data_IF_565053635140
#
_entry.id   IF_565053635140
#
_cell.length_a   1.000
_cell.length_b   1.000
_cell.length_c   1.000
_cell.angle_alpha   90.00
_cell.angle_beta   90.00
_cell.angle_gamma   90.00
#
_symmetry.space_group_name_H-M   'P 1'
#
loop_
_entity.id
_entity.type
_entity.pdbx_description
1 polymer ?
#
# COMPACT_ATOMS: atom_id res chain seq x y z
N UNK A 1 56.02 -6.72 28.08
CA UNK A 1 55.52 -7.57 26.41
C UNK A 1 55.05 -6.05 25.81
N UNK A 2 55.95 -5.38 25.27
CA UNK A 2 55.81 -5.11 23.86
C UNK A 2 54.41 -5.42 23.01
N UNK A 3 54.47 -4.34 22.03
CA UNK A 3 54.54 -3.47 21.39
C UNK A 3 53.26 -2.39 20.59
N UNK A 4 53.61 -1.04 20.23
CA UNK A 4 53.81 -0.81 19.02
C UNK A 4 53.64 0.34 18.11
N UNK A 5 53.45 1.76 18.51
CA UNK A 5 53.55 2.59 17.18
C UNK A 5 52.86 2.56 16.00
N UNK A 6 52.04 3.66 14.95
CA UNK A 6 51.69 3.86 14.12
C UNK A 6 51.00 5.55 13.87
N UNK A 7 51.75 6.65 13.44
CA UNK A 7 51.19 7.67 13.18
C UNK A 7 50.94 7.51 11.88
N UNK A 8 50.36 8.34 11.28
CA UNK A 8 49.90 9.58 10.16
C UNK A 8 49.37 10.28 10.17
N UNK A 9 49.70 11.38 8.90
CA UNK A 9 49.71 12.89 9.10
C UNK A 9 49.14 13.16 7.72
N UNK A 10 47.76 14.20 7.71
CA UNK A 10 47.66 15.42 6.97
C UNK A 10 47.59 15.27 5.32
N UNK A 11 46.61 15.62 5.00
CA UNK A 11 46.83 17.05 4.26
C UNK A 11 45.39 17.11 3.33
N UNK A 12 45.21 18.17 3.69
CA UNK A 12 44.22 19.34 3.02
C UNK A 12 44.46 19.82 1.57
N UNK A 13 43.77 19.88 0.98
CA UNK A 13 43.94 21.49 0.29
C UNK A 13 42.66 21.48 -0.72
N UNK A 14 42.06 22.78 -0.91
CA UNK A 14 41.58 23.52 -2.15
C UNK A 14 40.24 23.35 -2.79
N UNK A 15 39.18 24.03 -3.14
CA UNK A 15 38.19 24.48 -3.90
C UNK A 15 39.09 24.88 -5.39
N UNK A 16 38.29 24.98 -6.57
CA UNK A 16 37.94 25.61 -7.48
C UNK A 16 36.70 25.89 -8.63
N UNK A 17 36.58 26.77 -8.71
CA UNK A 17 34.81 27.31 -9.63
C UNK A 17 35.34 27.20 -11.14
N UNK A 18 34.62 26.69 -12.12
CA UNK A 18 34.08 27.67 -13.61
C UNK A 18 33.39 27.50 -13.86
N UNK A 19 32.69 28.94 -14.46
CA UNK A 19 31.79 28.78 -15.12
C UNK A 19 32.04 28.78 -16.28
N UNK A 20 31.14 27.97 -17.55
CA UNK A 20 31.24 28.26 -18.31
C UNK A 20 29.48 28.42 -19.59
N UNK A 21 29.36 29.78 -20.18
CA UNK A 21 28.11 30.09 -20.82
C UNK A 21 27.97 29.08 -22.28
N UNK A 22 27.03 28.35 -22.60
CA UNK A 22 26.94 28.31 -24.18
C UNK A 22 25.50 28.29 -24.69
N UNK A 23 25.30 29.07 -25.19
CA UNK A 23 23.75 29.69 -25.83
C UNK A 23 23.82 28.87 -27.71
N UNK A 24 23.12 28.32 -28.21
CA UNK A 24 22.80 28.11 -29.11
C UNK A 24 21.51 28.82 -29.69
N UNK A 25 22.44 29.49 -30.94
CA UNK A 25 21.24 30.32 -31.64
C UNK A 25 20.70 29.39 -32.67
N UNK A 26 19.60 29.16 -33.36
CA UNK A 26 18.63 29.05 -34.17
C UNK A 26 18.06 29.57 -34.62
N UNK A 27 17.54 30.58 -35.70
CA UNK A 27 16.99 30.71 -36.65
C UNK A 27 15.62 30.35 -36.88
N UNK A 28 14.67 31.44 -37.07
CA UNK A 28 13.33 31.69 -37.24
C UNK A 28 12.88 31.14 -38.71
N UNK A 29 11.83 30.34 -38.17
CA UNK A 29 11.18 29.99 -39.76
C UNK A 29 9.72 29.74 -39.40
N UNK A 30 9.01 30.99 -39.97
CA UNK A 30 7.39 31.72 -39.78
C UNK A 30 6.65 30.34 -40.48
N UNK A 31 5.97 29.58 -39.72
CA UNK A 31 3.97 29.10 -39.97
C UNK A 31 3.43 29.46 -39.33
N UNK A 32 2.19 30.01 -39.93
CA UNK A 32 0.84 30.10 -40.02
C UNK A 32 0.42 29.94 -38.74
N UNK A 33 -0.58 30.67 -38.11
CA UNK A 33 -1.36 30.60 -36.91
C UNK A 33 -2.90 29.97 -36.89
N UNK A 34 -3.66 28.93 -36.72
CA UNK A 34 -4.86 28.90 -36.31
C UNK A 34 -5.14 28.62 -34.33
N UNK A 35 -6.01 28.93 -34.44
CA UNK A 35 -6.48 28.72 -32.76
C UNK A 35 -6.25 27.85 -31.83
N UNK A 36 -6.28 28.02 -30.46
CA UNK A 36 -6.53 27.27 -29.17
C UNK A 36 -7.94 26.98 -29.14
N UNK A 37 -7.72 25.41 -28.53
CA UNK A 37 -9.01 24.46 -27.71
C UNK A 37 -8.52 23.55 -26.22
N UNK A 38 -7.96 24.53 -25.41
CA UNK A 38 -7.97 24.11 -24.23
C UNK A 38 -9.04 22.99 -23.89
N UNK A 39 -9.13 21.34 -23.87
CA UNK A 39 -9.63 20.46 -23.20
C UNK A 39 -8.80 19.92 -22.65
N UNK A 40 -9.45 20.11 -21.25
CA UNK A 40 -8.56 19.78 -20.08
C UNK A 40 -9.31 18.36 -19.66
N UNK A 41 -8.82 17.40 -20.73
CA UNK A 41 -9.44 15.96 -20.61
C UNK A 41 -8.37 15.40 -19.01
N UNK A 42 -9.82 15.41 -18.40
CA UNK A 42 -9.58 14.67 -16.61
C UNK A 42 -9.03 13.39 -16.98
N UNK A 43 -7.90 12.88 -16.46
CA UNK A 43 -7.86 11.49 -16.78
C UNK A 43 -8.94 10.76 -15.66
N UNK A 44 -9.72 10.48 -15.88
CA UNK A 44 -10.24 9.29 -15.27
C UNK A 44 -9.65 8.12 -15.27
N UNK A 45 -8.58 7.49 -14.28
CA UNK A 45 -7.83 6.06 -13.95
C UNK A 45 -9.20 5.32 -13.62
N UNK A 46 -9.61 4.42 -14.87
CA UNK A 46 -10.54 3.49 -14.26
C UNK A 46 -9.41 2.38 -14.09
N UNK A 47 -10.05 2.27 -13.11
CA UNK A 47 -9.29 0.73 -11.96
C UNK A 47 -9.91 -0.22 -12.47
N UNK A 48 -9.61 -1.34 -13.38
CA UNK A 48 -10.36 -2.11 -14.25
C UNK A 48 -10.09 -3.53 -12.97
N UNK A 49 -10.47 -3.70 -12.19
CA UNK A 49 -11.14 -4.55 -11.42
C UNK A 49 -10.13 -5.89 -12.70
N UNK A 50 -9.42 -6.18 -12.51
CA UNK A 50 -8.72 -7.76 -13.28
C UNK A 50 -9.24 -8.86 -12.26
N UNK A 51 -10.32 -9.72 -12.40
CA UNK A 51 -11.15 -10.65 -12.15
C UNK A 51 -10.79 -11.85 -13.43
N UNK A 52 -10.40 -12.97 -12.63
CA UNK A 52 -10.13 -14.51 -13.66
C UNK A 52 -11.53 -14.12 -14.19
N UNK A 53 -11.38 -15.16 -15.45
CA UNK A 53 -12.35 -16.00 -16.30
C UNK A 53 -13.75 -16.39 -15.81
N UNK A 54 -13.79 -16.34 -14.68
CA UNK A 54 -15.22 -16.57 -14.04
C UNK A 54 -15.64 -16.00 -13.09
N UNK A 55 -15.31 -14.53 -13.47
CA UNK A 55 -15.92 -13.55 -12.56
C UNK A 55 -15.89 -13.66 -10.57
N UNK A 56 -14.94 -14.12 -10.16
CA UNK A 56 -14.55 -14.24 -8.93
C UNK A 56 -12.91 -14.27 -8.74
N UNK A 57 -12.45 -13.21 -7.43
CA UNK A 57 -11.33 -12.96 -7.36
C UNK A 57 -10.79 -13.65 -6.39
N UNK A 58 -10.05 -14.52 -6.16
CA UNK A 58 -9.23 -15.72 -5.57
C UNK A 58 -8.12 -15.08 -4.94
N UNK A 59 -7.89 -14.88 -3.28
CA UNK A 59 -6.82 -14.35 -2.52
C UNK A 59 -6.52 -15.46 -1.78
N UNK A 60 -5.07 -15.10 -1.27
CA UNK A 60 -4.01 -15.93 -0.69
C UNK A 60 -3.96 -15.16 0.65
N UNK A 61 -4.57 -15.83 1.73
CA UNK A 61 -4.16 -14.91 3.15
C UNK A 61 -2.83 -15.37 3.71
N UNK A 62 -2.18 -14.02 3.69
CA UNK A 62 -0.97 -13.34 4.00
C UNK A 62 -0.23 -13.07 5.44
N UNK A 63 0.45 -14.10 5.88
CA UNK A 63 0.76 -13.43 7.08
C UNK A 63 2.21 -12.46 7.27
N UNK A 64 1.65 -11.36 7.34
CA UNK A 64 2.88 -10.15 7.28
C UNK A 64 3.59 -10.84 8.18
N UNK A 65 5.13 -10.54 7.90
CA UNK A 65 6.18 -10.55 8.61
C UNK A 65 7.40 -9.58 8.41
N UNK A 66 8.73 -9.21 9.00
CA UNK A 66 9.89 -9.27 8.37
C UNK A 66 10.21 -9.96 7.08
N UNK A 67 10.32 -8.70 5.61
CA UNK A 67 10.80 -9.28 4.29
C UNK A 67 11.66 -8.05 3.80
N UNK A 68 12.26 -8.52 3.02
CA UNK A 68 12.91 -7.69 1.81
C UNK A 68 11.84 -7.21 0.52
N UNK A 69 12.55 -6.34 -0.14
CA UNK A 69 11.78 -5.84 -1.32
C UNK A 69 11.86 -7.30 -2.46
N UNK A 70 12.74 -7.99 -2.00
CA UNK A 70 13.08 -8.77 -3.00
C UNK A 70 12.62 -9.88 -2.62
N UNK A 71 11.72 -10.52 -1.88
CA UNK A 71 11.25 -11.36 -1.21
C UNK A 71 9.47 -11.29 -1.82
N UNK A 72 9.03 -10.08 -1.07
CA UNK A 72 7.39 -9.01 -2.12
C UNK A 72 7.66 -9.67 -3.65
N UNK A 73 8.46 -9.28 -3.75
CA UNK A 73 8.61 -9.81 -5.62
C UNK A 73 8.53 -11.02 -6.05
N UNK A 74 9.30 -11.71 -5.32
CA UNK A 74 9.12 -13.74 -5.30
C UNK A 74 7.82 -13.76 -5.01
N UNK A 75 7.40 -13.60 -3.77
CA UNK A 75 5.85 -14.02 -3.63
C UNK A 75 5.26 -13.20 -4.01
N UNK A 76 4.53 -12.50 -4.87
CA UNK A 76 3.77 -12.09 -5.85
C UNK A 76 4.27 -12.75 -6.95
N UNK A 77 5.33 -12.60 -7.47
CA UNK A 77 5.49 -13.53 -8.84
C UNK A 77 4.69 -14.90 -8.55
N UNK A 78 5.06 -15.71 -7.96
CA UNK A 78 4.99 -17.12 -7.33
C UNK A 78 3.46 -17.29 -7.02
N UNK A 79 2.95 -16.30 -6.08
CA UNK A 79 1.64 -16.39 -6.01
C UNK A 79 0.82 -15.71 -7.64
N UNK A 80 1.28 -15.45 -8.26
CA UNK A 80 0.34 -15.15 -9.61
C UNK A 80 0.60 -16.27 -10.84
N UNK A 81 2.00 -17.14 -10.53
CA UNK A 81 2.33 -18.36 -11.03
C UNK A 81 0.99 -19.27 -10.58
N UNK A 82 0.81 -19.11 -9.30
CA UNK A 82 -0.40 -20.30 -9.05
C UNK A 82 -1.37 -19.91 -9.11
N UNK A 83 -1.79 -18.58 -9.55
CA UNK A 83 -3.28 -18.57 -10.12
C UNK A 83 -4.05 -17.57 -8.97
N UNK A 84 -3.52 -16.97 -8.22
CA UNK A 84 -4.37 -16.32 -7.20
C UNK A 84 -3.85 -14.87 -7.82
N UNK A 85 -5.41 -14.05 -7.47
CA UNK A 85 -5.58 -12.77 -8.12
C UNK A 85 -4.86 -11.60 -6.92
N UNK A 86 -4.64 -12.24 -5.92
CA UNK A 86 -4.29 -11.40 -4.65
C UNK A 86 -4.02 -12.16 -3.33
N UNK A 87 -3.48 -10.93 -2.49
CA UNK A 87 -3.58 -11.19 -1.19
C UNK A 87 -4.48 -10.79 -0.08
N UNK A 88 -4.71 -11.10 0.91
CA UNK A 88 -5.11 -10.98 2.40
C UNK A 88 -4.18 -10.62 3.10
N UNK A 89 -4.11 -9.04 3.38
CA UNK A 89 -2.27 -9.06 3.77
C UNK A 89 -2.69 -8.80 5.36
N UNK A 90 -2.40 -9.94 6.41
CA UNK A 90 -2.45 -10.20 7.74
C UNK A 90 -1.72 -9.44 8.52
N UNK A 91 -2.44 -8.18 9.00
CA UNK A 91 -1.16 -7.23 10.15
C UNK A 91 -1.47 -7.38 11.32
N UNK A 92 -0.91 -7.53 12.21
CA UNK A 92 -1.03 -7.53 13.63
C UNK A 92 -0.40 -6.61 14.40
N UNK A 93 -0.07 -5.38 13.93
CA UNK A 93 0.26 -4.55 14.61
C UNK A 93 -0.07 -3.19 13.33
N UNK A 94 -0.21 -1.37 14.30
CA UNK A 94 -0.23 -0.47 13.11
C UNK A 94 0.62 0.32 14.33
N UNK A 95 1.64 0.30 15.06
CA UNK A 95 2.40 1.08 15.79
C UNK A 95 3.44 1.54 14.57
N UNK A 96 3.73 2.81 15.04
CA UNK A 96 4.50 3.83 14.06
C UNK A 96 6.24 3.07 14.90
N UNK A 97 6.29 2.74 15.27
CA UNK A 97 7.30 2.01 15.87
C UNK A 97 7.69 0.58 15.28
N UNK A 98 6.87 0.03 15.00
CA UNK A 98 7.22 -1.77 14.20
C UNK A 98 6.90 -0.74 12.64
N UNK A 99 8.30 -0.18 12.59
CA UNK A 99 8.42 -0.13 10.74
C UNK A 99 8.98 -1.33 9.94
N UNK A 100 9.03 -2.24 10.03
CA UNK A 100 9.35 -3.24 9.42
C UNK A 100 7.56 -4.15 8.64
N UNK A 101 6.50 -3.57 9.93
CA UNK A 101 5.43 -4.00 9.66
C UNK A 101 4.97 -3.03 8.10
N UNK A 102 5.63 -1.68 8.32
CA UNK A 102 4.94 -0.65 7.39
C UNK A 102 5.84 -1.05 6.21
N UNK A 103 6.76 -1.09 6.15
CA UNK A 103 8.04 -1.64 5.26
C UNK A 103 7.51 -3.05 4.49
N UNK A 104 7.27 -3.56 4.90
CA UNK A 104 6.84 -5.30 4.43
C UNK A 104 5.54 -4.87 3.55
N UNK A 105 4.49 -4.26 3.99
CA UNK A 105 3.05 -3.82 3.04
C UNK A 105 3.51 -2.83 2.26
N UNK A 106 4.15 -2.11 2.07
CA UNK A 106 4.78 -1.00 1.14
C UNK A 106 5.50 -2.18 0.32
N UNK A 107 6.41 -2.93 0.71
CA UNK A 107 7.23 -3.62 -0.69
C UNK A 107 6.10 -4.65 -1.61
N UNK A 108 5.16 -4.91 -1.00
CA UNK A 108 4.65 -5.69 -1.41
C UNK A 108 3.36 -4.96 -2.45
N UNK A 109 2.75 -3.97 -2.03
CA UNK A 109 2.29 -3.06 -2.84
C UNK A 109 2.97 -2.55 -4.10
N UNK A 110 4.66 -2.40 -3.87
CA UNK A 110 5.59 -1.80 -4.93
C UNK A 110 5.74 -3.32 -5.79
N UNK A 111 5.88 -4.23 -5.12
CA UNK A 111 6.04 -5.70 -5.88
C UNK A 111 4.61 -5.81 -7.03
N UNK A 112 3.67 -5.55 -6.52
CA UNK A 112 2.09 -6.40 -6.93
C UNK A 112 1.68 -4.71 -8.30
N UNK A 113 2.28 -3.43 -8.16
CA UNK A 113 2.19 -2.45 -8.69
C UNK A 113 2.36 -2.53 -10.36
N UNK A 114 1.80 -2.51 -11.05
CA UNK A 114 2.13 -2.50 -12.44
C UNK A 114 1.09 -3.91 -13.03
N UNK A 115 1.19 -4.78 -12.46
CA UNK A 115 0.47 -6.27 -12.58
C UNK A 115 -0.73 -6.14 -12.06
N UNK A 116 -2.05 -7.38 -12.65
CA UNK A 116 -3.14 -7.47 -12.05
C UNK A 116 -3.30 -8.07 -10.78
N UNK A 117 -1.73 -8.17 -10.26
CA UNK A 117 -2.47 -8.46 -8.80
C UNK A 117 -2.72 -7.81 -7.24
N UNK A 118 -3.51 -7.99 -6.87
CA UNK A 118 -4.37 -7.18 -6.00
C UNK A 118 -3.99 -7.14 -4.69
N UNK A 119 -4.31 -6.00 -3.48
CA UNK A 119 -4.15 -6.59 -2.02
C UNK A 119 -4.73 -5.86 -1.21
N UNK A 120 -5.00 -6.52 -0.22
CA UNK A 120 -5.96 -5.53 0.74
C UNK A 120 -5.34 -5.73 2.12
N UNK A 121 -6.03 -5.04 3.61
CA UNK A 121 -5.09 -5.27 4.34
C UNK A 121 -6.67 -6.10 5.53
N UNK A 122 -6.06 -7.17 6.40
CA UNK A 122 -6.76 -7.83 6.98
C UNK A 122 -6.10 -7.28 8.49
N UNK A 123 -7.24 -7.13 9.16
CA UNK A 123 -6.68 -6.44 10.64
C UNK A 123 -6.67 -7.72 11.50
N UNK A 124 -5.48 -7.74 12.07
CA UNK A 124 -5.96 -9.11 13.48
C UNK A 124 -5.88 -8.39 14.48
N UNK A 125 -7.38 -8.38 14.96
CA UNK A 125 -7.98 -7.70 16.34
C UNK A 125 -7.33 -8.61 17.00
N UNK A 126 -6.77 -10.08 16.93
CA UNK A 126 -6.56 -10.52 18.18
C UNK A 126 -5.35 -9.99 18.73
N UNK A 127 -4.76 -9.34 18.43
CA UNK A 127 -3.71 -8.76 19.24
C UNK A 127 -4.22 -7.24 19.57
N UNK A 128 -5.17 -7.14 19.90
CA UNK A 128 -5.74 -5.80 20.37
C UNK A 128 -5.31 -4.53 19.55
N UNK A 129 -5.25 -4.67 18.04
CA UNK A 129 -5.45 -3.26 17.58
C UNK A 129 -6.28 -2.33 18.22
N UNK A 130 -5.93 -1.19 18.08
CA UNK A 130 -6.78 0.20 18.76
C UNK A 130 -7.99 0.46 17.46
N UNK A 131 -9.18 0.36 17.38
CA UNK A 131 -9.90 0.86 16.65
C UNK A 131 -9.71 2.29 16.07
N UNK A 132 -9.76 3.18 16.62
CA UNK A 132 -9.45 4.43 16.53
C UNK A 132 -8.46 4.69 15.77
N UNK A 133 -7.09 3.94 15.59
CA UNK A 133 -6.29 4.33 14.60
C UNK A 133 -6.21 3.61 12.96
N UNK A 134 -7.03 2.81 12.96
CA UNK A 134 -7.22 2.12 12.21
C UNK A 134 -6.98 2.68 10.39
N UNK A 135 -8.14 3.44 10.76
CA UNK A 135 -8.46 4.11 9.82
C UNK A 135 -7.06 5.27 9.48
N UNK A 136 -6.19 5.69 9.93
CA UNK A 136 -5.37 6.47 9.82
C UNK A 136 -3.77 5.54 9.08
N UNK A 137 -3.91 4.43 9.93
CA UNK A 137 -3.11 3.55 9.17
C UNK A 137 -3.38 2.85 7.82
N UNK A 138 -4.92 2.54 7.45
CA UNK A 138 -5.48 2.22 6.44
C UNK A 138 -5.00 3.06 4.96
N UNK A 139 -4.83 4.47 4.74
CA UNK A 139 -5.32 5.66 3.98
C UNK A 139 -4.05 5.55 2.96
N UNK A 140 -2.94 5.43 3.80
CA UNK A 140 -1.88 5.58 2.77
C UNK A 140 -1.84 4.33 1.84
N UNK A 141 -2.59 3.13 2.71
CA UNK A 141 -2.47 1.69 1.62
C UNK A 141 -3.86 1.63 0.17
N UNK A 142 -4.62 2.17 0.84
CA UNK A 142 -5.94 2.18 -0.39
C UNK A 142 -5.51 3.17 -1.08
N UNK A 143 -4.54 4.36 -1.19
CA UNK A 143 -4.07 5.22 -2.66
C UNK A 143 -3.34 4.34 -2.70
N UNK A 144 -2.55 3.15 -3.10
CA UNK A 144 -1.90 2.45 -3.99
C UNK A 144 -2.69 1.57 -5.14
N UNK A 145 -2.24 1.63 -5.80
CA UNK A 145 -2.68 1.42 -7.29
C UNK A 145 -2.86 -0.71 -7.19
N UNK A 146 -2.01 -1.32 -6.51
CA UNK A 146 -2.50 -2.51 -6.01
C UNK A 146 -3.55 -2.04 -5.34
N UNK A 147 -4.17 -1.61 -4.53
CA UNK A 147 -5.23 -1.42 -3.83
C UNK A 147 -6.85 -2.62 -4.29
N UNK A 148 -7.08 -3.72 -3.30
CA UNK A 148 -8.41 -4.42 -4.20
C UNK A 148 -9.66 -3.38 -3.72
N UNK A 149 -10.50 -3.03 -4.76
CA UNK A 149 -11.50 -2.20 -5.05
C UNK A 149 -12.80 -3.25 -5.62
N UNK A 150 -13.84 -3.07 -4.49
CA UNK A 150 -15.59 -4.05 -4.99
C UNK A 150 -16.49 -2.49 -5.16
N UNK A 151 -16.99 -1.84 -6.97
CA UNK A 151 -17.73 -1.35 -6.86
C UNK A 151 -17.40 0.32 -5.89
N UNK A 152 -16.22 0.51 -6.27
CA UNK A 152 -15.78 1.29 -6.24
C UNK A 152 -15.12 1.46 -4.58
N UNK A 153 -15.29 0.49 -3.91
CA UNK A 153 -15.55 0.73 -2.42
C UNK A 153 -14.02 -0.35 -1.81
N UNK A 154 -13.26 0.27 -0.92
CA UNK A 154 -11.62 -0.26 -0.43
C UNK A 154 -12.45 -1.98 0.08
N UNK A 155 -11.50 -2.27 -0.45
CA UNK A 155 -12.09 -3.88 0.24
C UNK A 155 -11.28 -3.91 1.32
N UNK A 156 -11.87 -4.27 2.84
CA UNK A 156 -11.29 -4.46 3.88
C UNK A 156 -11.55 -5.13 5.01
N UNK A 157 -11.11 -6.19 5.74
CA UNK A 157 -11.33 -7.58 6.22
C UNK A 157 -10.33 -7.58 8.02
N UNK A 158 -11.11 -8.38 8.41
CA UNK A 158 -10.40 -8.32 9.98
C UNK A 158 -10.10 -9.81 10.19
N UNK A 159 -9.39 -10.73 10.67
CA UNK A 159 -9.36 -11.91 11.65
C UNK A 159 -9.71 -11.54 12.69
N UNK A 160 -10.83 -12.06 13.49
CA UNK A 160 -11.73 -11.65 15.13
C UNK A 160 -11.83 -10.06 14.80
N UNK A 161 -12.58 -9.74 16.05
CA UNK A 161 -13.09 -8.36 16.36
C UNK A 161 -14.36 -8.22 16.44
N UNK A 162 -15.35 -9.81 16.77
CA UNK A 162 -16.94 -9.96 16.99
C UNK A 162 -17.20 -9.33 18.68
N UNK A 163 -15.85 -9.37 19.37
CA UNK A 163 -16.61 -8.56 20.70
C UNK A 163 -16.67 -6.61 20.97
N UNK A 164 -16.03 -6.42 19.59
CA UNK A 164 -15.56 -4.77 19.37
C UNK A 164 -17.37 -4.45 18.85
N UNK A 165 -17.85 -3.62 19.68
CA UNK A 165 -19.15 -3.37 19.55
C UNK A 165 -19.66 -2.43 18.06
N UNK A 166 -20.75 -2.99 17.58
CA UNK A 166 -20.99 -2.03 15.97
C UNK A 166 -20.78 -0.36 16.18
N UNK A 167 -21.40 0.05 17.56
CA UNK A 167 -20.91 1.32 17.68
C UNK A 167 -19.66 2.09 17.91
N UNK A 168 -18.80 1.00 18.15
CA UNK A 168 -17.09 1.62 18.42
C UNK A 168 -17.01 1.00 16.75
N UNK A 169 -16.78 0.14 15.96
CA UNK A 169 -16.87 0.24 14.78
C UNK A 169 -17.25 1.30 13.94
N UNK A 170 -18.11 1.47 14.10
CA UNK A 170 -19.16 2.67 12.98
C UNK A 170 -18.57 4.23 13.71
N UNK A 171 -18.27 4.37 14.90
CA UNK A 171 -17.59 5.62 15.15
C UNK A 171 -16.02 5.32 15.35
N UNK A 172 -14.96 5.24 15.61
CA UNK A 172 -13.77 4.68 15.50
C UNK A 172 -13.29 4.49 14.15
N UNK A 173 -13.73 3.59 13.37
CA UNK A 173 -13.14 3.21 12.00
C UNK A 173 -14.17 3.34 11.09
N UNK A 174 -15.32 3.61 10.90
CA UNK A 174 -15.87 3.47 9.33
C UNK A 174 -16.26 4.96 9.08
N UNK A 175 -17.09 5.95 10.27
CA UNK A 175 -16.86 7.23 9.80
C UNK A 175 -15.73 7.84 9.81
N UNK A 176 -14.33 7.69 10.57
CA UNK A 176 -13.03 8.20 10.61
C UNK A 176 -12.09 8.09 9.04
N UNK A 177 -12.79 6.63 8.29
CA UNK A 177 -12.43 6.28 6.81
C UNK A 177 -13.18 7.37 6.23
N UNK A 178 -14.80 7.43 6.00
CA UNK A 178 -15.30 8.17 5.23
C UNK A 178 -14.99 9.47 5.63
N UNK A 179 -15.01 10.04 6.31
CA UNK A 179 -15.22 11.52 6.66
C UNK A 179 -13.74 12.30 6.57
N UNK A 180 -12.78 11.74 7.15
CA UNK A 180 -11.56 12.37 7.24
C UNK A 180 -10.91 11.86 5.89
N UNK A 181 -10.53 10.94 5.44
CA UNK A 181 -10.00 10.30 4.34
C UNK A 181 -10.87 10.27 3.36
N UNK A 182 -11.79 10.32 3.13
CA UNK A 182 -12.74 10.17 2.11
C UNK A 182 -12.73 8.56 1.22
N UNK A 183 -12.21 7.74 2.01
CA UNK A 183 -12.33 6.54 1.51
C UNK A 183 -13.62 5.78 1.94
N UNK A 184 -14.46 5.31 1.02
CA UNK A 184 -15.82 4.63 1.55
C UNK A 184 -15.50 2.94 1.62
N UNK A 185 -15.56 2.28 2.72
CA UNK A 185 -15.38 0.88 2.96
C UNK A 185 -16.46 -0.17 2.12
N UNK A 186 -15.49 -1.60 1.87
CA UNK A 186 -16.49 -2.44 1.30
C UNK A 186 -16.17 -3.45 2.99
N UNK A 187 -16.54 -3.53 3.85
CA UNK A 187 -15.92 -4.29 5.05
C UNK A 187 -16.45 -5.55 5.34
N UNK A 188 -16.13 -6.32 5.49
CA UNK A 188 -15.96 -7.84 5.04
C UNK A 188 -15.23 -8.73 6.69
N UNK A 189 -16.00 -8.16 7.43
CA UNK A 189 -15.36 -8.98 8.68
C UNK A 189 -15.18 -10.44 9.05
N UNK A 190 -14.47 -11.11 9.59
CA UNK A 190 -14.39 -12.51 10.51
C UNK A 190 -14.54 -11.81 11.99
N UNK A 191 -15.98 -12.21 12.37
CA UNK A 191 -16.08 -12.05 13.59
C UNK A 191 -16.13 -12.95 14.41
N UNK A 192 -15.59 -14.17 13.99
CA UNK A 192 -15.30 -15.79 14.54
C UNK A 192 -15.70 -15.57 16.15
N UNK A 193 -15.82 -14.73 17.29
CA UNK A 193 -15.02 -14.36 18.11
C UNK A 193 -16.72 -14.08 18.76
N UNK A 194 -17.52 -13.27 17.78
CA UNK A 194 -18.95 -13.13 18.55
C UNK A 194 -19.91 -14.25 18.92
N UNK A 195 -20.24 -13.65 20.07
CA UNK A 195 -21.05 -14.87 21.15
C UNK A 195 -22.61 -15.00 20.16
N UNK A 196 -22.85 -14.54 19.10
CA UNK A 196 -24.03 -14.87 18.37
C UNK A 196 -23.16 -16.11 16.97
N UNK A 197 -22.40 -16.40 16.80
CA UNK A 197 -21.97 -16.99 15.60
C UNK A 197 -22.64 -18.53 15.61
N UNK A 198 -23.41 -18.89 14.54
CA UNK A 198 -24.46 -20.21 14.69
C UNK A 198 -23.17 -21.65 15.52
N UNK A 199 -23.73 -21.75 16.40
CA UNK A 199 -23.17 -23.40 17.03
C UNK A 199 -23.80 -24.40 16.15
N UNK A 200 -22.59 -25.48 16.40
CA UNK A 200 -23.13 -26.35 15.57
C UNK A 200 -23.37 -26.37 13.88
N UNK A 201 -22.66 -25.54 13.09
CA UNK A 201 -22.74 -25.75 11.66
C UNK A 201 -22.29 -26.98 11.09
N UNK A 202 -21.31 -28.07 11.60
CA UNK A 202 -20.41 -28.71 11.51
C UNK A 202 -20.74 -30.36 11.81
#
# INVERSE_FOLDING_TARGET
VSTGTGSSVTSTTTKSSTTTTSKPTTTSTSTTTKPTTTTTTKSTTTSTSSASSTGRAVFAHYMVGTMTAAEAVTDVNDAIAAGFDGFALNTHTISSSDTWNTDALNYLFTAAAGTSFKLFISFDMSWGLDVSNLAAFLAPFVAQEAYYFVDGKAFISTYTGGTISNSEWDSDFIVPLEQTYGITPYFAPNFGDYSGYPTGVF
#
